data_IF_808348972458
#
_entry.id   IF_808348972458
#
_cell.length_a   1.000
_cell.length_b   1.000
_cell.length_c   1.000
_cell.angle_alpha   90.00
_cell.angle_beta   90.00
_cell.angle_gamma   90.00
#
_symmetry.space_group_name_H-M   'P 1'
#
loop_
_entity.id
_entity.type
_entity.pdbx_description
1 polymer ?
#
# COMPACT_ATOMS: atom_id res chain seq x y z
N UNK A 1 -9.33 -20.03 7.47
CA UNK A 1 -10.03 -19.66 5.88
C UNK A 1 -8.54 -18.52 5.54
N UNK A 2 -7.98 -18.84 4.64
CA UNK A 2 -6.59 -18.36 3.98
C UNK A 2 -7.33 -16.71 3.77
N UNK A 3 -6.40 -16.09 4.64
CA UNK A 3 -6.10 -14.34 4.46
C UNK A 3 -5.87 -14.08 2.99
N UNK A 4 -6.69 -13.66 2.45
CA UNK A 4 -5.95 -13.17 0.84
C UNK A 4 -4.80 -12.46 1.13
N UNK A 5 -3.68 -12.96 1.17
CA UNK A 5 -2.47 -11.92 1.17
C UNK A 5 -1.99 -11.68 -0.47
N UNK A 6 -1.97 -10.24 -0.63
CA UNK A 6 -1.72 -9.52 -1.99
C UNK A 6 -0.61 -10.11 -2.36
N UNK A 7 0.64 -9.86 -1.30
CA UNK A 7 1.96 -10.37 -1.50
C UNK A 7 2.26 -11.95 -1.33
N UNK A 8 3.54 -12.75 -2.33
CA UNK A 8 3.23 -14.29 -2.39
C UNK A 8 3.96 -14.11 -0.79
N UNK A 9 3.64 -15.15 0.23
CA UNK A 9 4.73 -15.63 0.60
C UNK A 9 5.80 -16.21 -0.22
N UNK A 10 7.10 -16.33 -0.01
CA UNK A 10 8.43 -16.74 -0.33
C UNK A 10 8.54 -18.21 -0.22
N UNK A 11 9.68 -19.21 -0.67
CA UNK A 11 10.05 -20.39 0.08
C UNK A 11 10.55 -20.11 1.47
N UNK A 12 10.61 -20.97 2.45
CA UNK A 12 11.18 -20.90 3.73
C UNK A 12 12.49 -21.09 3.49
N UNK A 13 13.45 -20.97 3.99
CA UNK A 13 14.61 -21.64 4.46
C UNK A 13 14.24 -23.00 5.00
N UNK A 14 15.36 -24.20 4.51
CA UNK A 14 15.09 -25.29 5.45
C UNK A 14 16.11 -25.15 6.46
N UNK A 15 15.15 -26.44 7.51
CA UNK A 15 15.75 -26.29 8.41
C UNK A 15 17.16 -26.91 9.25
N UNK A 16 18.28 -26.92 7.58
CA UNK A 16 19.57 -26.62 8.18
C UNK A 16 20.60 -25.40 7.11
N UNK A 17 19.34 -24.63 7.10
CA UNK A 17 19.72 -23.09 6.23
C UNK A 17 19.17 -22.02 7.77
N UNK A 18 19.20 -22.15 8.97
CA UNK A 18 18.80 -21.31 9.80
C UNK A 18 19.78 -20.96 10.39
N UNK A 19 20.08 -19.64 11.10
CA UNK A 19 21.77 -19.28 10.64
C UNK A 19 21.07 -18.82 12.11
N UNK A 20 19.85 -18.30 12.21
CA UNK A 20 19.03 -17.63 13.61
C UNK A 20 17.79 -17.80 13.54
N UNK A 21 17.25 -17.92 14.59
CA UNK A 21 15.48 -17.81 15.26
C UNK A 21 14.71 -16.60 15.34
N UNK A 22 15.34 -15.61 15.23
CA UNK A 22 14.90 -14.23 15.25
C UNK A 22 15.61 -13.83 13.55
N UNK A 23 14.57 -13.00 12.67
CA UNK A 23 15.16 -12.09 11.65
C UNK A 23 16.62 -12.71 10.80
N UNK A 24 15.72 -14.92 10.80
CA UNK A 24 16.77 -15.30 10.07
C UNK A 24 16.77 -14.50 8.47
N UNK A 25 17.81 -14.27 7.22
CA UNK A 25 17.99 -13.16 6.90
C UNK A 25 18.38 -14.08 5.45
N UNK A 26 17.36 -14.43 4.51
CA UNK A 26 18.38 -14.69 3.11
C UNK A 26 18.25 -13.59 1.99
N UNK A 27 19.75 -13.00 1.39
CA UNK A 27 19.44 -11.95 0.77
C UNK A 27 19.52 -12.57 -0.85
N UNK A 28 19.25 -11.81 -1.93
CA UNK A 28 19.75 -11.83 -3.47
C UNK A 28 19.63 -10.46 -3.54
N UNK A 29 21.15 -10.51 -4.53
CA UNK A 29 21.47 -9.09 -4.58
C UNK A 29 21.89 -8.82 -5.92
N UNK A 30 21.38 -7.80 -6.59
CA UNK A 30 21.58 -7.49 -7.88
C UNK A 30 22.29 -5.73 -7.92
N UNK A 31 22.58 -5.73 -8.90
CA UNK A 31 23.97 -4.39 -8.90
C UNK A 31 22.86 -3.29 -8.14
N UNK A 32 21.73 -2.38 -7.65
CA UNK A 32 21.33 -1.74 -7.54
C UNK A 32 20.12 -1.92 -6.18
N UNK A 33 19.99 -3.32 -6.02
CA UNK A 33 18.88 -3.95 -5.37
C UNK A 33 19.47 -5.02 -4.56
N UNK A 34 18.67 -5.17 -2.96
CA UNK A 34 19.32 -5.92 -2.44
C UNK A 34 17.50 -6.25 -1.69
N UNK A 35 17.06 -7.52 -2.33
CA UNK A 35 16.04 -8.17 -1.51
C UNK A 35 16.72 -9.06 -0.45
N UNK A 36 16.16 -8.54 0.74
CA UNK A 36 16.20 -9.27 1.51
C UNK A 36 14.89 -10.38 2.37
N UNK A 37 14.85 -11.80 2.25
CA UNK A 37 13.61 -11.91 2.76
C UNK A 37 14.31 -12.43 4.94
N UNK A 38 13.35 -12.03 5.49
CA UNK A 38 13.31 -12.26 6.78
C UNK A 38 12.59 -13.11 7.36
N UNK A 39 12.70 -14.29 8.09
CA UNK A 39 11.64 -15.06 8.94
C UNK A 39 12.47 -15.09 10.31
N UNK A 40 11.49 -14.98 11.00
CA UNK A 40 11.44 -15.27 12.82
C UNK A 40 10.03 -16.46 13.10
N UNK A 41 11.23 -17.04 14.17
CA UNK A 41 10.21 -18.57 14.41
C UNK A 41 10.16 -18.43 16.20
N UNK A 42 10.82 -17.66 16.54
CA UNK A 42 10.12 -17.41 18.05
C UNK A 42 9.63 -15.89 18.55
N UNK A 43 9.31 -15.97 19.38
CA UNK A 43 8.38 -14.59 19.94
C UNK A 43 9.75 -13.48 20.12
N UNK A 44 9.40 -12.44 20.15
CA UNK A 44 11.06 -11.55 20.55
C UNK A 44 10.47 -10.23 20.63
N UNK A 45 11.25 -9.56 21.19
CA UNK A 45 10.90 -8.04 21.47
C UNK A 45 11.83 -6.68 21.08
N UNK A 46 11.95 -5.72 20.80
CA UNK A 46 12.37 -4.50 21.05
C UNK A 46 13.67 -4.85 20.17
N UNK A 47 14.06 -5.70 18.85
CA UNK A 47 14.73 -6.24 18.21
C UNK A 47 15.05 -5.25 17.13
N UNK A 48 16.70 -4.65 17.13
CA UNK A 48 16.55 -3.71 16.29
C UNK A 48 17.06 -3.59 15.01
N UNK A 49 16.40 -3.15 14.24
CA UNK A 49 16.99 -3.48 12.69
C UNK A 49 17.23 -1.85 11.66
N UNK A 50 18.36 -1.60 11.07
CA UNK A 50 18.38 -0.08 10.28
C UNK A 50 19.11 -0.73 9.19
N UNK A 51 18.73 -0.23 7.96
CA UNK A 51 19.41 -0.30 6.62
C UNK A 51 20.13 1.16 6.76
N UNK A 52 21.04 0.88 5.98
CA UNK A 52 22.13 2.50 5.35
C UNK A 52 21.66 2.94 4.04
N UNK A 53 20.18 2.54 3.10
CA UNK A 53 19.88 2.86 2.00
C UNK A 53 18.52 2.86 2.71
N UNK A 54 17.45 3.57 1.20
CA UNK A 54 15.96 3.93 1.43
C UNK A 54 15.54 1.90 1.36
N UNK A 55 14.70 1.78 2.58
CA UNK A 55 14.06 0.41 2.35
C UNK A 55 12.49 0.30 1.69
N UNK A 56 12.25 -0.40 1.17
CA UNK A 56 10.63 -0.95 0.98
C UNK A 56 10.27 -2.17 1.90
N UNK A 57 9.56 -2.19 2.88
CA UNK A 57 9.21 -3.29 3.86
C UNK A 57 8.37 -3.74 3.37
N UNK A 58 7.54 -5.12 3.51
CA UNK A 58 6.01 -5.77 3.29
C UNK A 58 6.32 -6.95 3.75
N UNK A 59 5.09 -6.97 4.82
CA UNK A 59 4.68 -8.21 5.66
C UNK A 59 4.51 -8.98 4.45
N UNK A 60 4.59 -10.55 4.38
CA UNK A 60 4.07 -11.55 3.90
C UNK A 60 3.20 -12.62 4.78
N UNK A 61 3.71 -12.58 6.19
CA UNK A 61 3.37 -13.45 6.84
C UNK A 61 3.09 -13.11 8.38
N UNK A 62 2.40 -13.18 9.54
CA UNK A 62 2.13 -13.15 10.81
C UNK A 62 2.03 -11.59 10.75
N UNK A 63 2.51 -10.92 11.98
CA UNK A 63 2.21 -10.32 12.68
C UNK A 63 3.61 -9.57 13.22
N UNK A 64 3.70 -8.02 13.24
CA UNK A 64 4.83 -7.42 13.60
C UNK A 64 4.41 -6.08 14.72
N UNK A 65 5.31 -5.42 15.34
CA UNK A 65 4.97 -4.19 16.31
C UNK A 65 5.99 -3.40 16.01
N UNK A 66 5.63 -2.27 15.24
CA UNK A 66 6.87 -1.65 14.64
C UNK A 66 6.84 -0.24 15.43
N UNK A 67 8.29 -0.14 16.29
CA UNK A 67 8.42 1.14 16.89
C UNK A 67 9.35 1.78 16.26
N UNK A 68 8.98 2.86 15.90
CA UNK A 68 10.04 3.98 14.76
C UNK A 68 9.81 5.25 15.88
N UNK A 69 11.00 5.99 15.56
CA UNK A 69 11.03 7.44 16.33
C UNK A 69 10.03 8.28 15.65
N UNK A 70 9.42 8.89 16.74
CA UNK A 70 8.70 9.81 16.40
C UNK A 70 6.99 9.85 16.25
N UNK A 71 7.10 8.01 15.95
CA UNK A 71 5.71 7.44 15.53
C UNK A 71 5.16 6.75 16.60
N UNK A 72 3.87 6.78 17.42
CA UNK A 72 3.09 5.31 18.17
C UNK A 72 3.50 4.13 17.52
N UNK A 73 3.83 3.40 18.75
CA UNK A 73 4.09 1.69 18.03
C UNK A 73 2.86 1.78 17.45
N UNK A 74 2.83 0.52 16.35
CA UNK A 74 1.61 0.16 14.98
C UNK A 74 1.93 -1.36 14.88
N UNK A 75 0.80 -1.86 14.97
CA UNK A 75 0.69 -3.24 14.27
C UNK A 75 0.80 -3.29 12.70
N UNK A 76 1.83 -3.82 12.51
CA UNK A 76 2.23 -4.60 10.70
C UNK A 76 2.16 -5.95 10.66
N UNK A 77 1.16 -5.86 8.93
CA UNK A 77 0.46 -6.96 8.91
C UNK A 77 0.75 -7.08 7.48
N UNK A 78 0.36 -8.23 7.10
CA UNK A 78 0.04 -8.41 5.53
C UNK A 78 -0.98 -7.64 4.62
N UNK A 79 -0.57 -7.17 3.89
CA UNK A 79 -1.04 -6.36 2.96
C UNK A 79 -1.17 -5.11 2.98
N UNK A 80 0.25 -5.00 4.07
CA UNK A 80 0.79 -3.18 4.11
C UNK A 80 2.17 -3.11 3.53
N UNK A 81 2.45 -2.13 3.30
CA UNK A 81 3.93 -1.42 2.85
C UNK A 81 4.83 -0.64 3.71
N UNK A 82 5.58 -0.70 3.96
CA UNK A 82 6.04 0.39 4.80
C UNK A 82 7.74 0.92 3.96
N UNK A 83 7.82 2.39 3.47
CA UNK A 83 9.07 2.59 3.00
C UNK A 83 9.28 3.66 3.79
N UNK A 84 10.69 3.59 4.46
CA UNK A 84 11.66 4.25 5.39
C UNK A 84 12.80 4.24 4.78
N UNK A 85 13.50 6.08 5.09
CA UNK A 85 14.21 6.44 4.66
C UNK A 85 15.58 5.84 5.20
N UNK A 86 16.95 5.95 4.39
CA UNK A 86 17.79 5.50 4.59
C UNK A 86 18.57 5.71 6.06
N UNK A 87 19.31 4.69 7.26
CA UNK A 87 19.55 4.91 8.33
C UNK A 87 18.49 5.28 9.27
N UNK A 88 17.13 5.11 9.07
CA UNK A 88 15.85 5.30 10.09
C UNK A 88 16.23 4.27 10.95
N UNK A 89 16.42 4.00 12.31
CA UNK A 89 16.12 3.46 13.26
C UNK A 89 15.12 2.73 13.07
N UNK A 90 14.42 1.19 13.97
CA UNK A 90 13.83 0.47 14.35
C UNK A 90 13.87 -0.16 15.01
N UNK A 91 13.27 -0.57 15.88
CA UNK A 91 12.72 -1.71 16.88
C UNK A 91 11.37 -2.86 16.55
N UNK A 92 11.80 -3.71 16.44
CA UNK A 92 10.78 -5.08 16.10
C UNK A 92 10.17 -5.75 17.41
N UNK A 93 8.76 -6.20 17.52
CA UNK A 93 8.05 -7.09 18.41
C UNK A 93 7.93 -8.04 17.17
N UNK A 94 7.62 -9.61 17.96
CA UNK A 94 7.52 -10.35 16.84
C UNK A 94 6.47 -10.91 18.01
N UNK A 95 5.50 -11.04 17.99
CA UNK A 95 4.44 -11.74 19.10
C UNK A 95 3.93 -12.27 19.27
N UNK A 96 3.76 -13.28 17.66
CA UNK A 96 3.04 -14.30 17.12
C UNK A 96 4.30 -15.16 16.98
N UNK A 97 5.20 -15.40 16.39
CA UNK A 97 6.20 -15.45 15.61
C UNK A 97 6.26 -17.42 16.31
N UNK A 98 6.09 -18.08 16.05
CA UNK A 98 6.42 -19.99 16.38
C UNK A 98 6.90 -20.85 15.14
N UNK A 99 8.37 -21.68 15.83
CA UNK A 99 8.83 -22.30 14.81
C UNK A 99 8.11 -23.23 13.95
N UNK A 100 6.43 -24.02 14.00
CA UNK A 100 5.30 -23.83 12.79
C UNK A 100 5.00 -23.17 12.18
N UNK A 101 4.73 -21.89 12.72
CA UNK A 101 4.21 -20.80 12.11
C UNK A 101 5.11 -19.56 12.18
N UNK A 102 6.31 -19.43 11.10
CA UNK A 102 6.79 -18.48 11.36
C UNK A 102 6.48 -17.22 10.74
N UNK A 103 7.00 -15.46 11.32
CA UNK A 103 6.63 -14.68 10.96
C UNK A 103 7.33 -14.12 9.52
N UNK A 104 7.19 -14.08 8.26
CA UNK A 104 8.09 -13.73 7.50
C UNK A 104 7.16 -12.18 6.44
N UNK A 105 9.06 -11.71 6.21
CA UNK A 105 8.95 -10.06 5.58
C UNK A 105 9.60 -10.17 4.97
N UNK A 106 9.72 -9.00 3.87
CA UNK A 106 10.92 -8.49 2.79
C UNK A 106 11.00 -7.42 3.09
N UNK A 107 12.47 -7.04 2.87
CA UNK A 107 13.22 -5.49 2.80
C UNK A 107 13.50 -5.60 1.30
N UNK A 108 13.27 -4.96 0.74
CA UNK A 108 13.92 -4.23 -0.81
C UNK A 108 14.47 -3.17 -0.45
N UNK A 109 15.77 -3.09 -0.62
CA UNK A 109 17.26 -2.24 -0.12
C UNK A 109 16.98 -1.97 -1.57
N UNK A 110 17.38 -0.32 -1.59
CA UNK A 110 17.71 0.52 -2.94
C UNK A 110 18.43 1.11 -2.60
N UNK A 111 19.62 1.85 -3.51
CA UNK A 111 20.50 2.76 -3.25
C UNK A 111 19.98 3.94 -3.69
N UNK A 112 20.66 4.85 -3.09
CA UNK A 112 19.61 6.25 -3.02
C UNK A 112 20.08 6.99 -4.29
N UNK A 113 20.98 6.24 -4.84
CA UNK A 113 21.36 6.99 -6.69
C UNK A 113 20.46 6.60 -7.92
N UNK A 114 20.21 4.80 -7.17
CA UNK A 114 18.53 4.11 -8.32
C UNK A 114 17.98 4.79 -8.14
N UNK A 115 17.22 5.34 -6.87
CA UNK A 115 16.21 5.70 -6.81
C UNK A 115 16.29 7.66 -7.63
N UNK A 116 17.23 8.50 -7.02
CA UNK A 116 17.30 9.49 -8.24
C UNK A 116 17.42 9.91 -9.31
N UNK A 117 18.15 8.55 -10.15
CA UNK A 117 18.12 7.90 -11.36
C UNK A 117 16.45 7.78 -12.03
N UNK A 118 16.11 6.85 -11.50
CA UNK A 118 14.63 6.80 -11.58
C UNK A 118 13.51 8.05 -11.59
N UNK A 119 13.72 8.74 -10.02
CA UNK A 119 12.96 9.58 -9.87
C UNK A 119 13.47 10.91 -11.09
N UNK A 120 14.55 11.26 -11.45
CA UNK A 120 15.33 11.93 -12.66
C UNK A 120 14.31 11.78 -13.86
N UNK A 121 14.48 10.43 -14.21
CA UNK A 121 14.07 9.86 -15.66
C UNK A 121 12.51 9.93 -16.35
N UNK A 122 11.59 10.07 -14.23
CA UNK A 122 10.72 10.03 -14.11
C UNK A 122 9.89 11.76 -14.65
N UNK A 123 10.83 12.36 -13.76
CA UNK A 123 10.54 13.86 -14.10
C UNK A 123 10.80 14.95 -15.39
N UNK A 124 12.00 13.89 -16.37
CA UNK A 124 12.74 14.27 -17.52
C UNK A 124 11.09 14.01 -18.69
N UNK A 125 10.98 12.70 -18.51
CA UNK A 125 10.28 12.13 -19.52
C UNK A 125 8.59 12.05 -19.27
N UNK A 126 8.54 11.82 -18.10
CA UNK A 126 6.53 12.35 -17.91
C UNK A 126 6.23 13.33 -16.78
N UNK A 127 6.90 14.62 -17.21
CA UNK A 127 6.36 15.58 -16.05
C UNK A 127 5.32 15.89 -16.24
N UNK A 128 4.54 15.89 -14.98
CA UNK A 128 3.28 16.66 -14.44
C UNK A 128 2.84 18.04 -14.91
N UNK A 129 2.14 18.66 -15.67
CA UNK A 129 2.04 19.38 -16.27
C UNK A 129 1.15 20.32 -15.48
N UNK A 130 1.99 21.80 -15.19
CA UNK A 130 0.58 22.67 -14.99
C UNK A 130 0.59 22.96 -13.15
N UNK A 131 1.20 22.17 -12.54
CA UNK A 131 1.17 22.29 -10.67
C UNK A 131 2.35 21.28 -10.49
N UNK A 132 3.90 21.87 -10.89
CA UNK A 132 4.97 21.66 -9.73
C UNK A 132 4.95 20.54 -8.94
N UNK A 133 4.11 19.32 -9.14
CA UNK A 133 4.13 17.72 -8.92
C UNK A 133 4.91 17.37 -8.99
N UNK A 134 6.26 17.38 -8.72
CA UNK A 134 7.60 16.10 -9.08
C UNK A 134 6.97 15.09 -8.69
N UNK A 135 7.68 13.97 -9.22
CA UNK A 135 7.94 12.57 -9.07
C UNK A 135 8.73 12.57 -7.68
N UNK A 136 8.09 12.32 -6.39
CA UNK A 136 8.93 12.06 -5.53
C UNK A 136 8.10 11.40 -4.50
N UNK A 137 9.09 11.25 -3.68
CA UNK A 137 8.37 10.03 -2.22
C UNK A 137 7.82 11.18 -1.17
N UNK A 138 6.71 10.47 -0.89
CA UNK A 138 6.21 11.15 0.57
C UNK A 138 6.74 10.52 2.04
N UNK A 139 7.63 11.37 2.47
CA UNK A 139 8.36 10.51 3.85
C UNK A 139 6.80 10.67 5.25
N UNK A 140 6.19 11.46 4.83
CA UNK A 140 4.99 11.49 6.31
C UNK A 140 4.04 10.36 5.71
N UNK A 141 4.13 9.74 4.51
CA UNK A 141 3.28 9.07 3.89
C UNK A 141 4.38 7.24 4.05
N UNK A 142 5.02 6.95 4.55
CA UNK A 142 5.82 5.57 4.87
C UNK A 142 4.69 4.73 5.38
N UNK A 143 3.67 4.41 5.67
CA UNK A 143 2.94 3.50 6.06
C UNK A 143 1.63 3.18 4.57
N UNK A 144 1.77 2.38 4.12
CA UNK A 144 0.69 2.76 2.80
C UNK A 144 -0.12 0.97 3.01
N UNK A 145 -1.61 1.17 2.85
CA UNK A 145 -2.03 -0.36 2.33
C UNK A 145 -2.05 -0.54 0.77
N UNK A 146 -1.66 -2.19 0.71
CA UNK A 146 -1.64 -2.65 -0.93
C UNK A 146 -2.63 -2.67 -1.69
N UNK A 147 -2.52 -1.89 -2.88
CA UNK A 147 -3.93 -2.45 -3.86
C UNK A 147 -3.69 -3.66 -4.46
N UNK A 148 -4.23 -4.11 -5.68
CA UNK A 148 -4.01 -5.13 -6.19
C UNK A 148 -3.04 -5.08 -7.41
N UNK A 149 -2.44 -4.38 -7.58
CA UNK A 149 -1.79 -3.36 -8.97
C UNK A 149 -0.07 -3.29 -8.11
N UNK A 150 -0.25 -2.58 -6.70
CA UNK A 150 0.88 -2.79 -6.60
C UNK A 150 1.33 -4.36 -5.86
N UNK A 151 0.49 -4.91 -5.00
CA UNK A 151 1.13 -6.02 -4.53
C UNK A 151 1.36 -6.78 -5.85
N UNK A 152 0.94 -6.98 -7.21
CA UNK A 152 1.04 -7.33 -8.24
C UNK A 152 2.75 -7.11 -8.68
N UNK A 153 2.40 -6.03 -9.62
CA UNK A 153 4.10 -5.45 -9.25
C UNK A 153 5.40 -6.02 -8.57
N UNK A 154 4.93 -5.91 -7.76
CA UNK A 154 5.93 -6.43 -6.15
C UNK A 154 5.89 -8.01 -6.47
N UNK A 155 5.14 -8.30 -6.59
CA UNK A 155 5.60 -10.28 -6.78
C UNK A 155 6.04 -10.74 -8.00
N UNK A 156 5.62 -9.68 -9.12
CA UNK A 156 6.72 -9.66 -10.29
C UNK A 156 8.40 -9.42 -9.87
N UNK A 157 8.14 -8.42 -9.10
CA UNK A 157 9.84 -7.94 -8.92
C UNK A 157 10.08 -9.00 -8.06
N UNK A 158 9.92 -9.04 -7.14
CA UNK A 158 10.73 -10.42 -6.32
C UNK A 158 11.01 -11.72 -7.32
N UNK A 159 9.97 -12.38 -7.50
CA UNK A 159 9.97 -13.69 -8.85
C UNK A 159 11.13 -13.21 -9.69
N UNK A 160 11.57 -12.14 -10.28
CA UNK A 160 12.23 -11.33 -11.42
C UNK A 160 13.88 -11.75 -10.67
N UNK A 161 14.48 -10.98 -9.16
CA UNK A 161 15.30 -10.70 -8.17
C UNK A 161 15.72 -12.24 -7.70
N UNK A 162 14.92 -13.37 -7.66
CA UNK A 162 15.03 -14.48 -7.38
C UNK A 162 15.75 -15.48 -7.87
N UNK A 163 15.15 -15.45 -9.44
CA UNK A 163 15.27 -16.24 -10.65
C UNK A 163 16.67 -16.11 -10.75
N UNK A 164 17.36 -17.60 -11.64
CA UNK A 164 18.15 -17.67 -12.35
C UNK A 164 18.36 -17.38 -13.79
N UNK A 165 17.22 -16.12 -13.92
CA UNK A 165 17.32 -15.77 -15.40
C UNK A 165 18.29 -14.87 -15.73
N UNK A 166 19.24 -14.52 -16.71
CA UNK A 166 20.53 -14.06 -17.12
C UNK A 166 19.86 -12.46 -17.16
N UNK A 167 18.52 -12.53 -17.47
CA UNK A 167 18.20 -10.90 -17.55
C UNK A 167 17.25 -10.34 -16.19
N UNK A 168 17.66 -10.93 -15.56
CA UNK A 168 16.76 -10.69 -14.21
C UNK A 168 17.16 -9.20 -13.79
N UNK A 169 18.30 -8.23 -14.08
CA UNK A 169 18.65 -7.08 -13.69
C UNK A 169 17.81 -6.23 -14.22
N UNK A 170 17.96 -6.09 -16.25
CA UNK A 170 17.19 -5.02 -16.37
C UNK A 170 15.51 -5.49 -16.23
N UNK A 171 14.83 -6.75 -15.93
CA UNK A 171 13.92 -6.87 -15.66
C UNK A 171 13.21 -6.17 -14.57
N UNK A 172 14.52 -6.71 -13.43
CA UNK A 172 14.38 -5.68 -12.51
C UNK A 172 13.87 -4.51 -12.20
N UNK A 173 14.87 -3.67 -13.10
CA UNK A 173 15.34 -2.58 -13.08
C UNK A 173 13.77 -1.77 -13.46
N UNK A 174 13.14 -2.70 -14.77
CA UNK A 174 11.96 -1.72 -15.66
C UNK A 174 10.70 -2.17 -14.43
N UNK A 175 10.66 -3.41 -13.76
CA UNK A 175 9.29 -3.45 -12.82
C UNK A 175 9.92 -3.08 -11.35
N UNK A 176 10.61 -2.00 -11.22
CA UNK A 176 11.10 -1.39 -9.99
C UNK A 176 10.77 -0.17 -10.25
N UNK A 177 11.01 0.90 -11.32
CA UNK A 177 10.14 1.90 -11.85
C UNK A 177 8.21 2.03 -12.02
N UNK A 178 8.30 0.72 -12.37
CA UNK A 178 6.54 0.26 -11.95
C UNK A 178 6.12 0.79 -10.64
N UNK A 179 7.16 -0.14 -9.96
CA UNK A 179 7.00 -0.49 -8.41
C UNK A 179 7.16 1.05 -7.81
N UNK A 180 7.61 1.86 -8.28
CA UNK A 180 7.90 3.49 -7.44
C UNK A 180 7.03 4.36 -8.17
N UNK A 181 6.22 3.97 -9.48
CA UNK A 181 4.90 4.63 -9.67
C UNK A 181 4.19 4.53 -9.39
N UNK A 182 3.63 3.20 -8.85
CA UNK A 182 2.55 2.72 -8.32
C UNK A 182 2.37 3.28 -6.30
N UNK A 183 4.05 3.08 -6.23
CA UNK A 183 3.95 3.66 -4.32
C UNK A 183 3.53 4.93 -4.81
N UNK A 184 4.10 6.12 -5.20
CA UNK A 184 3.80 7.49 -5.08
C UNK A 184 2.49 7.88 -5.91
N UNK A 185 1.46 7.27 -6.84
CA UNK A 185 0.12 6.58 -7.06
C UNK A 185 -0.64 6.67 -5.60
N UNK A 186 -0.21 5.22 -4.66
CA UNK A 186 -0.61 5.16 -3.28
C UNK A 186 -0.20 6.26 -2.40
N UNK A 187 0.82 6.94 -2.43
CA UNK A 187 0.80 7.63 -1.37
C UNK A 187 0.38 8.87 -1.21
N UNK A 188 0.14 9.78 -3.22
CA UNK A 188 -0.82 10.38 -3.35
C UNK A 188 -2.57 9.96 -3.09
N UNK A 189 -2.85 8.89 -2.87
CA UNK A 189 -4.03 8.41 -2.21
C UNK A 189 -3.60 8.75 -0.91
N UNK A 190 -3.38 7.88 -0.06
CA UNK A 190 -2.98 8.12 1.40
C UNK A 190 -3.49 9.28 1.27
N UNK A 191 -2.78 10.50 1.38
CA UNK A 191 -2.94 11.72 1.67
C UNK A 191 -4.13 12.57 1.44
N UNK A 192 -5.00 12.17 0.50
CA UNK A 192 -6.68 12.46 0.63
C UNK A 192 -7.03 11.93 1.59
N UNK A 193 -6.69 11.01 1.85
CA UNK A 193 -7.93 10.28 2.97
C UNK A 193 -7.92 10.81 4.25
N UNK A 194 -6.64 11.65 4.96
CA UNK A 194 -6.46 12.29 5.72
C UNK A 194 -7.57 13.24 6.30
N UNK A 195 -8.10 13.68 6.87
CA UNK A 195 -9.32 14.87 8.02
C UNK A 195 -8.51 16.18 7.63
N UNK A 196 -8.94 16.99 7.35
CA UNK A 196 -8.83 17.99 6.97
C UNK A 196 -8.18 19.06 8.13
N UNK A 197 -6.71 19.14 8.44
CA UNK A 197 -6.11 20.17 8.95
C UNK A 197 -5.45 21.38 8.09
N UNK A 198 -4.70 20.66 7.26
CA UNK A 198 -3.94 21.16 5.79
C UNK A 198 -3.79 21.38 4.34
N UNK A 199 -5.03 20.37 3.80
CA UNK A 199 -5.52 19.89 2.61
C UNK A 199 -6.35 21.04 2.12
N UNK A 200 -6.92 22.22 2.02
CA UNK A 200 -7.84 23.08 2.10
C UNK A 200 -7.10 23.88 1.16
N UNK A 201 -6.05 23.93 0.85
CA UNK A 201 -5.45 24.84 0.18
C UNK A 201 -4.87 24.19 -1.13
N UNK A 202 -5.68 24.30 -2.19
CA UNK A 202 -5.24 23.38 -3.31
C UNK A 202 -6.75 23.30 -4.07
N UNK A 203 -6.79 23.23 -5.68
CA UNK A 203 -7.91 23.02 -6.34
C UNK A 203 -9.09 21.64 -5.90
N UNK A 204 -8.10 20.86 -5.65
CA UNK A 204 -8.73 19.89 -4.92
C UNK A 204 -9.41 19.75 -3.57
N UNK A 205 -9.27 20.23 -2.99
CA UNK A 205 -9.91 20.74 -1.26
C UNK A 205 -11.41 20.64 -1.55
N UNK A 206 -12.15 21.11 -2.19
CA UNK A 206 -13.23 21.63 -2.02
C UNK A 206 -13.69 20.52 -3.32
N UNK A 207 -13.55 19.73 -4.03
CA UNK A 207 -14.31 18.34 -4.45
C UNK A 207 -14.34 17.43 -4.06
N UNK A 208 -13.23 17.17 -3.07
CA UNK A 208 -12.81 16.02 -2.27
C UNK A 208 -13.74 16.37 -0.74
N UNK A 209 -14.15 16.88 -0.05
CA UNK A 209 -15.01 17.49 0.59
C UNK A 209 -16.53 17.63 0.12
N UNK A 210 -17.11 17.52 -0.86
CA UNK A 210 -18.11 17.62 -1.65
C UNK A 210 -18.58 15.77 -1.99
N UNK A 211 -17.39 15.43 -2.34
CA UNK A 211 -17.50 13.37 -2.61
C UNK A 211 -17.82 13.12 -1.29
N UNK A 212 -16.94 13.52 -0.27
CA UNK A 212 -16.96 12.75 1.27
C UNK A 212 -18.11 13.40 1.72
N UNK A 213 -19.20 14.42 1.74
CA UNK A 213 -20.16 14.99 2.21
C UNK A 213 -21.44 14.31 1.26
N UNK A 214 -21.13 13.77 -0.17
CA UNK A 214 -22.15 13.19 -0.78
C UNK A 214 -22.09 12.00 -1.18
N UNK A 215 -21.58 10.97 -0.41
CA UNK A 215 -21.08 9.50 -0.37
C UNK A 215 -22.36 8.75 -1.09
N UNK A 216 -22.97 9.01 -0.01
CA UNK A 216 -24.87 8.30 -0.25
C UNK A 216 -25.23 8.85 -1.79
N UNK A 217 -25.44 9.85 -2.05
CA UNK A 217 -25.84 10.39 -3.42
C UNK A 217 -25.36 9.66 -4.58
N UNK A 218 -26.12 9.65 -5.55
CA UNK A 218 -25.75 9.49 -7.13
C UNK A 218 -25.14 10.57 -7.42
N UNK A 219 -23.35 10.23 -7.04
CA UNK A 219 -22.52 10.96 -7.51
C UNK A 219 -22.27 10.43 -9.17
N UNK A 220 -22.49 11.43 -9.92
CA UNK A 220 -21.72 11.45 -11.69
C UNK A 220 -20.76 12.53 -11.94
N UNK A 221 -19.78 12.28 -12.98
CA UNK A 221 -18.86 12.83 -13.81
C UNK A 221 -19.71 14.42 -13.85
N UNK A 222 -21.08 14.30 -14.49
CA UNK A 222 -21.61 15.79 -14.32
C UNK A 222 -21.76 16.33 -13.08
N UNK A 223 -22.30 15.59 -12.59
CA UNK A 223 -22.85 16.39 -10.88
C UNK A 223 -21.29 17.01 -10.31
N UNK A 224 -20.09 16.05 -10.36
CA UNK A 224 -18.84 16.59 -10.04
C UNK A 224 -18.08 17.93 -10.85
N UNK A 225 -18.84 17.82 -12.31
CA UNK A 225 -18.06 19.05 -13.36
C UNK A 225 -19.59 20.47 -12.82
N UNK A 226 -20.02 20.24 -12.54
CA UNK A 226 -21.76 21.62 -11.95
C UNK A 226 -20.93 21.49 -10.92
N UNK A 227 -20.27 21.10 -10.01
CA UNK A 227 -19.92 21.26 -8.70
C UNK A 227 -18.65 21.78 -7.95
N UNK A 228 -17.62 22.04 -9.58
CA UNK A 228 -16.44 22.73 -9.49
C UNK A 228 -16.54 23.59 -10.61
N UNK A 229 -17.43 24.47 -11.05
CA UNK A 229 -17.49 25.01 -12.33
C UNK A 229 -17.00 24.21 -13.49
N UNK A 230 -16.56 23.09 -14.00
CA UNK A 230 -15.40 22.56 -15.23
C UNK A 230 -16.08 21.92 -16.04
N UNK A 231 -15.38 21.93 -16.98
CA UNK A 231 -15.37 20.65 -18.17
C UNK A 231 -15.23 19.63 -17.91
N UNK A 232 -15.58 18.35 -18.37
CA UNK A 232 -15.47 17.19 -18.56
C UNK A 232 -14.27 16.66 -18.43
N UNK A 233 -13.60 17.25 -19.42
CA UNK A 233 -12.10 17.29 -19.67
C UNK A 233 -11.24 17.69 -18.89
N UNK A 234 -11.16 19.12 -18.52
CA UNK A 234 -10.62 19.87 -17.33
C UNK A 234 -10.63 18.91 -15.94
N UNK A 235 -12.27 18.37 -15.73
CA UNK A 235 -12.17 17.78 -14.84
C UNK A 235 -11.35 16.15 -14.40
N UNK A 236 -11.45 15.66 -15.88
CA UNK A 236 -10.85 14.14 -16.00
C UNK A 236 -9.05 14.60 -16.08
N UNK A 237 -8.38 15.39 -16.17
CA UNK A 237 -7.17 16.05 -16.94
C UNK A 237 -6.78 16.39 -15.57
N UNK A 238 -7.47 17.64 -14.44
CA UNK A 238 -7.25 18.06 -13.11
C UNK A 238 -6.88 16.39 -11.97
N UNK A 239 -8.07 15.61 -12.35
CA UNK A 239 -7.92 14.13 -11.09
C UNK A 239 -6.50 12.91 -11.97
N UNK A 240 -6.13 13.22 -13.03
CA UNK A 240 -5.25 12.66 -13.17
C UNK A 240 -3.58 12.94 -13.05
N UNK A 241 -3.82 14.47 -13.40
CA UNK A 241 -2.84 15.45 -12.53
C UNK A 241 -2.26 15.37 -11.49
N UNK A 242 -3.20 15.64 -10.87
CA UNK A 242 -3.15 15.61 -8.83
C UNK A 242 -2.96 14.16 -8.53
N UNK A 243 -3.75 13.55 -8.88
CA UNK A 243 -4.10 11.70 -7.99
C UNK A 243 -4.19 10.33 -8.96
N UNK A 244 -3.43 10.72 -10.16
CA UNK A 244 -3.21 9.64 -11.48
C UNK A 244 -4.50 8.89 -11.25
N UNK A 245 -6.19 9.03 -10.66
CA UNK A 245 -6.78 8.01 -11.16
C UNK A 245 -8.13 9.11 -11.52
N UNK A 246 -8.99 8.58 -12.04
CA UNK A 246 -10.62 9.22 -12.26
C UNK A 246 -11.26 9.33 -11.28
N UNK A 247 -12.03 10.72 -11.37
CA UNK A 247 -12.76 11.29 -10.76
C UNK A 247 -13.91 10.11 -9.87
N UNK A 248 -14.47 9.36 -10.81
CA UNK A 248 -14.96 8.28 -10.24
C UNK A 248 -14.61 7.07 -9.23
N UNK A 249 -13.54 7.19 -9.68
CA UNK A 249 -12.56 6.06 -8.83
C UNK A 249 -12.15 6.54 -7.38
N UNK A 250 -12.31 7.84 -7.41
CA UNK A 250 -12.27 8.78 -6.12
C UNK A 250 -13.11 8.02 -5.51
N UNK A 251 -14.75 8.47 -5.75
CA UNK A 251 -15.55 8.10 -5.60
C UNK A 251 -15.90 6.83 -4.54
N UNK A 252 -15.47 6.05 -5.71
CA UNK A 252 -15.45 4.20 -4.99
C UNK A 252 -14.55 4.25 -4.16
N UNK A 253 -13.26 4.50 -4.46
CA UNK A 253 -12.29 4.41 -2.93
C UNK A 253 -12.93 4.84 -1.95
N UNK A 254 -13.19 6.20 -1.84
CA UNK A 254 -13.83 6.57 -0.37
C UNK A 254 -15.04 5.94 -0.01
N UNK A 255 -16.08 5.68 -0.97
CA UNK A 255 -17.06 4.58 -0.31
C UNK A 255 -16.58 3.26 0.03
N UNK A 256 -15.66 2.50 -0.45
CA UNK A 256 -15.09 1.32 -0.19
C UNK A 256 -14.26 1.87 1.58
N UNK A 257 -13.18 2.59 1.46
CA UNK A 257 -13.13 3.22 3.11
C UNK A 257 -14.16 3.22 4.25
N UNK A 258 -15.37 4.01 3.86
CA UNK A 258 -16.51 4.30 4.85
C UNK A 258 -16.95 2.43 4.20
N UNK A 259 -16.69 1.90 3.70
CA UNK A 259 -17.71 0.44 4.11
C UNK A 259 -16.57 -0.50 4.98
N UNK A 260 -15.55 -0.28 4.71
CA UNK A 260 -14.37 -1.05 6.08
C UNK A 260 -14.76 -0.85 7.12
N UNK A 261 -15.36 0.85 7.61
CA UNK A 261 -15.68 1.40 8.57
C UNK A 261 -17.02 0.71 9.36
N UNK A 262 -17.79 0.68 8.61
CA UNK A 262 -19.53 0.09 8.65
C UNK A 262 -19.59 -1.22 8.99
N UNK A 263 -18.87 -2.06 8.38
CA UNK A 263 -18.47 -3.47 8.70
C UNK A 263 -17.52 -3.60 9.97
N UNK A 264 -16.97 -3.16 10.36
CA UNK A 264 -17.15 -3.04 12.41
C UNK A 264 -17.87 -3.25 12.99
N UNK A 265 -19.21 -2.33 12.78
CA UNK A 265 -21.04 -2.09 13.27
C UNK A 265 -21.14 -3.47 13.01
N UNK A 266 -22.27 -3.68 13.88
CA UNK A 266 -23.13 -5.00 13.62
C UNK A 266 -24.35 -4.51 12.24
N UNK A 267 -23.97 -3.87 11.07
CA UNK A 267 -24.26 -3.91 9.75
C UNK A 267 -24.30 -5.04 9.31
N UNK A 268 -25.40 -5.70 8.56
CA UNK A 268 -24.93 -6.29 7.49
C UNK A 268 -24.68 -5.68 6.10
N UNK A 269 -24.07 -6.30 5.66
CA UNK A 269 -23.38 -6.51 3.96
C UNK A 269 -24.14 -5.75 3.26
N UNK A 270 -25.34 -6.00 3.43
CA UNK A 270 -26.18 -5.35 2.35
C UNK A 270 -26.28 -4.10 2.47
N UNK A 271 -27.29 -3.63 4.18
CA UNK A 271 -27.03 -2.49 4.49
C UNK A 271 -25.93 -1.34 4.64
N UNK A 272 -24.38 -2.03 4.54
CA UNK A 272 -23.20 -1.22 4.46
C UNK A 272 -23.51 -0.72 2.48
N UNK A 273 -23.36 -1.90 1.98
CA UNK A 273 -23.57 -1.56 0.97
C UNK A 273 -24.52 -0.30 0.17
N UNK A 274 -25.50 0.27 0.76
CA UNK A 274 -26.42 1.34 0.71
C UNK A 274 -26.52 2.24 1.34
N UNK A 275 -25.64 1.63 2.58
CA UNK A 275 -24.99 3.10 3.14
C UNK A 275 -23.74 3.75 3.10
N UNK A 276 -23.58 3.11 2.17
CA UNK A 276 -21.82 3.50 0.96
C UNK A 276 -22.72 3.89 -0.25
N UNK A 277 -23.70 4.26 -0.50
CA UNK A 277 -23.98 4.98 -1.70
C UNK A 277 -23.59 3.92 -3.04
N UNK A 278 -23.44 2.61 -2.65
CA UNK A 278 -23.61 1.41 -3.57
C UNK A 278 -25.51 0.49 -3.82
N UNK A 279 -25.84 1.26 -5.10
CA UNK A 279 -27.25 0.67 -5.47
C UNK A 279 -26.90 -1.24 -5.59
N UNK A 280 -26.52 -2.11 -6.15
CA UNK A 280 -25.99 -2.76 -5.92
C UNK A 280 -25.11 -4.01 -5.32
N UNK A 281 -25.50 -4.86 -4.35
CA UNK A 281 -24.98 -5.52 -3.42
C UNK A 281 -23.94 -6.36 -4.36
N UNK A 282 -24.62 -6.90 -5.54
CA UNK A 282 -23.79 -7.90 -6.01
C UNK A 282 -21.97 -7.25 -6.91
N UNK A 283 -22.94 -6.18 -7.44
CA UNK A 283 -21.37 -4.93 -7.98
C UNK A 283 -20.49 -4.43 -7.06
N UNK A 284 -21.33 -4.01 -5.63
CA UNK A 284 -20.80 -4.44 -4.33
C UNK A 284 -19.58 -5.23 -3.91
N UNK A 285 -20.25 -6.35 -3.74
CA UNK A 285 -19.79 -7.96 -3.32
C UNK A 285 -17.70 -7.85 -4.13
N UNK A 286 -18.19 -7.94 -5.69
CA UNK A 286 -17.28 -8.26 -6.44
C UNK A 286 -16.39 -7.15 -6.33
N UNK A 287 -16.43 -5.56 -6.16
CA UNK A 287 -15.97 -4.45 -6.15
C UNK A 287 -14.61 -5.03 -4.91
N UNK A 288 -15.75 -4.80 -3.27
CA UNK A 288 -14.74 -4.97 -2.33
C UNK A 288 -14.12 -6.10 -2.47
N UNK A 289 -14.05 -7.19 -3.52
CA UNK A 289 -13.16 -8.34 -2.67
C UNK A 289 -12.04 -8.10 -4.01
N UNK A 290 -12.34 -7.49 -5.20
CA UNK A 290 -11.49 -6.93 -6.32
C UNK A 290 -10.16 -6.13 -5.59
N UNK A 291 -11.00 -4.99 -4.63
CA UNK A 291 -9.98 -4.37 -4.40
C UNK A 291 -8.79 -4.45 -3.00
N UNK A 292 -9.87 -5.64 -1.97
CA UNK A 292 -9.50 -5.93 -0.66
C UNK A 292 -9.35 -7.34 -0.62
N UNK A 293 -9.02 -7.90 -1.61
CA UNK A 293 -8.70 -9.73 -1.75
C UNK A 293 -9.97 -9.99 -1.14
N UNK A 294 -10.45 -10.04 -0.25
CA UNK A 294 -11.83 -10.65 0.58
C UNK A 294 -13.14 -10.24 0.15
N UNK A 295 -13.96 -11.05 0.89
CA UNK A 295 -15.16 -10.78 0.15
C UNK A 295 -15.61 -9.53 1.84
N UNK A 296 -16.90 -8.68 1.42
CA UNK A 296 -17.24 -8.02 2.67
C UNK A 296 -17.86 -8.73 3.79
N UNK A 297 -18.59 -9.78 3.67
CA UNK A 297 -18.78 -11.13 4.39
C UNK A 297 -17.58 -11.30 5.14
N UNK A 298 -16.36 -11.69 4.78
CA UNK A 298 -15.37 -12.16 5.33
C UNK A 298 -14.65 -11.51 6.24
N UNK A 299 -14.52 -9.89 5.65
CA UNK A 299 -13.33 -8.92 6.25
C UNK A 299 -14.68 -8.46 7.63
N UNK A 300 -15.84 -8.66 7.48
CA UNK A 300 -16.62 -8.25 8.88
C UNK A 300 -16.50 -9.33 9.82
N UNK A 301 -16.51 -10.86 9.07
CA UNK A 301 -16.09 -11.52 10.07
C UNK A 301 -14.58 -11.56 10.70
N UNK A 302 -13.78 -11.32 9.58
CA UNK A 302 -12.30 -11.34 10.68
C UNK A 302 -12.21 -10.00 11.60
N UNK A 303 -12.52 -8.80 11.14
CA UNK A 303 -12.61 -7.76 12.25
C UNK A 303 -13.22 -8.05 13.43
N UNK A 304 -15.11 -8.69 13.21
CA UNK A 304 -15.11 -8.93 14.55
C UNK A 304 -14.72 -9.74 15.35
N UNK A 305 -13.99 -10.66 15.16
CA UNK A 305 -12.91 -11.89 15.85
C UNK A 305 -12.02 -11.82 16.31
N UNK A 306 -11.53 -10.63 15.84
CA UNK A 306 -9.85 -10.10 16.31
C UNK A 306 -10.78 -8.61 17.40
N UNK A 307 -11.60 -8.34 17.36
CA UNK A 307 -11.81 -6.76 18.42
C UNK A 307 -12.77 -7.70 19.66
N UNK A 308 -12.99 -9.15 19.99
CA UNK A 308 -13.65 -9.62 20.95
C UNK A 308 -12.64 -10.50 21.86
#
# INVERSE_FOLDING_TARGET
MEKVNLIRELPYAAGKELSTLVENRKAYTLNNFELNVFETYEVSNMVPLKFDDIVIINMLKGKKIMHLEDVPAFDYMPGETLILPASKPMEIDFPEARMKDPTQCTALVISSEKINESLNFLNDNYPKTEHKLSWDFSWDKFHISNTSELATITNKLFAAMISTDPFKDALSDLLFKELLIRIIQQQQFERLKEPESDNLIGPMGPIKKYIQEHLTEKLTVDVLCQQMDMSKAGLFRLFKEEYGISPMELVIQERLEKAKDLLRTNLSVKEVCYACGFNDVNYFVRLFRSRTGITPGLYQKDVRFNAS
#
